data_IF_301793632424
#
_entry.id   IF_301793632424
#
_cell.length_a   1.000
_cell.length_b   1.000
_cell.length_c   1.000
_cell.angle_alpha   90.00
_cell.angle_beta   90.00
_cell.angle_gamma   90.00
#
_symmetry.space_group_name_H-M   'P 1'
#
loop_
_entity.id
_entity.type
_entity.pdbx_description
1 polymer ?
#
# COMPACT_ATOMS: atom_id res chain seq x y z
N UNK A 1 -13.93 7.79 -9.09
CA UNK A 1 -13.17 7.82 -7.73
C UNK A 1 -13.44 7.38 -6.43
N UNK A 2 -12.15 6.38 -6.27
CA UNK A 2 -12.54 5.02 -5.28
C UNK A 2 -12.50 5.87 -3.54
N UNK A 3 -12.93 7.64 -3.93
CA UNK A 3 -13.26 8.19 -2.15
C UNK A 3 -14.58 8.54 -2.40
N UNK A 4 -15.47 8.22 -1.74
CA UNK A 4 -16.99 9.01 -1.59
C UNK A 4 -17.03 9.44 -0.69
N UNK A 5 -17.62 10.72 -0.78
CA UNK A 5 -18.12 11.36 0.43
C UNK A 5 -19.61 11.01 0.40
N UNK A 6 -19.66 10.56 2.21
CA UNK A 6 -21.19 10.41 2.55
C UNK A 6 -22.13 11.32 2.63
N UNK A 7 -21.60 12.37 3.26
CA UNK A 7 -22.19 13.60 3.35
C UNK A 7 -21.96 14.35 2.26
N UNK A 8 -22.54 15.58 2.14
CA UNK A 8 -22.63 16.56 1.28
C UNK A 8 -21.22 17.32 1.20
N UNK A 9 -20.77 17.91 0.40
CA UNK A 9 -18.98 18.74 0.40
C UNK A 9 -19.29 19.85 -0.78
N UNK A 10 -19.00 20.70 -0.63
CA UNK A 10 -18.34 21.58 -1.52
C UNK A 10 -16.06 21.43 -1.54
N UNK A 11 -15.92 21.06 -2.79
CA UNK A 11 -14.58 20.79 -2.63
C UNK A 11 -13.82 22.14 -3.02
N UNK A 12 -12.89 22.80 -2.49
CA UNK A 12 -12.23 23.86 -2.77
C UNK A 12 -10.88 23.57 -2.92
N UNK A 13 -10.70 23.43 -4.37
CA UNK A 13 -9.54 24.01 -4.79
C UNK A 13 -8.50 24.46 -4.80
N UNK A 14 -6.95 24.31 -4.35
CA UNK A 14 -5.79 25.36 -4.22
C UNK A 14 -4.69 24.00 -3.63
N UNK A 15 -3.96 25.29 -2.26
CA UNK A 15 -2.99 24.62 -1.87
C UNK A 15 -2.79 25.18 -0.42
N UNK A 16 -2.83 24.96 0.02
CA UNK A 16 -2.05 25.63 1.70
C UNK A 16 -0.27 25.49 1.87
N UNK A 17 0.18 26.06 2.30
CA UNK A 17 1.50 26.11 2.58
C UNK A 17 2.29 26.22 3.87
N UNK A 18 3.42 25.75 4.43
CA UNK A 18 3.98 26.16 6.18
C UNK A 18 5.13 25.38 5.32
N UNK A 19 5.74 26.23 6.08
CA UNK A 19 7.10 25.83 6.35
C UNK A 19 7.63 25.13 7.47
N UNK A 20 8.24 24.29 7.77
CA UNK A 20 8.64 23.67 8.54
C UNK A 20 10.21 23.66 9.29
N UNK A 21 10.93 23.86 10.14
CA UNK A 21 11.83 23.93 10.55
C UNK A 21 12.86 22.51 10.89
N UNK A 22 13.65 22.19 10.06
CA UNK A 22 14.02 20.99 10.67
C UNK A 22 14.36 20.70 11.85
N UNK A 23 13.92 19.44 12.08
CA UNK A 23 14.18 18.32 13.29
C UNK A 23 15.23 17.90 13.44
N UNK A 24 16.10 18.23 13.96
CA UNK A 24 17.24 17.90 14.55
C UNK A 24 17.12 16.59 15.61
N UNK A 25 18.25 15.27 15.08
CA UNK A 25 17.58 14.18 16.30
C UNK A 25 18.11 14.52 17.30
N UNK A 26 16.67 14.18 18.57
CA UNK A 26 17.81 14.22 19.84
C UNK A 26 19.06 12.99 19.98
N UNK A 27 19.98 13.36 20.64
CA UNK A 27 21.09 12.31 21.01
C UNK A 27 20.57 10.77 21.13
N UNK A 28 20.56 10.32 19.99
CA UNK A 28 20.36 8.97 20.21
C UNK A 28 19.03 8.57 19.71
N UNK A 29 18.00 9.01 18.72
CA UNK A 29 17.10 8.91 18.31
C UNK A 29 17.27 8.38 16.71
N UNK A 30 16.75 7.20 16.88
CA UNK A 30 16.66 6.61 15.08
C UNK A 30 15.90 6.92 13.74
N UNK A 31 15.38 8.60 14.36
CA UNK A 31 14.62 8.69 13.98
C UNK A 31 15.18 9.50 12.52
N UNK A 32 14.51 9.51 11.28
CA UNK A 32 14.72 10.30 9.94
C UNK A 32 14.78 11.79 10.25
N UNK A 33 16.03 12.74 10.25
CA UNK A 33 15.96 14.39 10.35
C UNK A 33 15.59 14.39 9.36
N UNK A 34 14.96 15.17 8.83
CA UNK A 34 14.26 16.33 7.90
C UNK A 34 15.02 17.52 7.70
N UNK A 35 15.29 18.19 6.70
CA UNK A 35 15.98 19.39 6.48
C UNK A 35 14.81 20.32 6.58
N UNK A 36 15.17 21.42 6.70
CA UNK A 36 14.25 22.90 6.68
C UNK A 36 13.65 22.71 5.16
N UNK A 37 12.15 22.78 5.29
CA UNK A 37 11.28 22.25 4.29
C UNK A 37 10.16 23.13 3.76
N UNK A 38 9.41 23.10 3.03
CA UNK A 38 8.25 24.18 2.76
C UNK A 38 6.82 22.83 2.27
N UNK A 39 6.42 22.55 3.40
CA UNK A 39 4.89 21.55 2.94
C UNK A 39 3.91 22.22 2.08
N UNK A 40 3.30 21.48 1.27
CA UNK A 40 2.31 21.93 0.21
C UNK A 40 1.56 20.90 0.59
N UNK A 41 -0.09 21.27 0.74
CA UNK A 41 -1.66 20.25 0.68
C UNK A 41 -2.16 20.74 -0.17
N UNK A 42 -2.27 20.58 -1.48
CA UNK A 42 -3.02 20.17 -2.40
C UNK A 42 -3.77 19.57 -3.32
N UNK A 43 -4.94 20.42 -2.98
CA UNK A 43 -6.38 19.99 -3.79
C UNK A 43 -6.58 20.02 -4.68
N UNK A 44 -7.31 19.49 -5.86
CA UNK A 44 -7.45 19.34 -7.39
C UNK A 44 -8.24 18.06 -7.60
N UNK A 45 -9.16 19.22 -8.99
CA UNK A 45 -10.07 17.49 -9.38
C UNK A 45 -9.11 16.25 -9.13
N UNK A 46 -9.37 15.11 -9.58
CA UNK A 46 -8.91 14.27 -10.16
C UNK A 46 -8.50 13.68 -11.85
N UNK A 47 -9.35 15.08 -12.64
CA UNK A 47 -9.05 15.05 -13.98
C UNK A 47 -7.62 15.33 -14.11
N UNK A 48 -7.20 16.45 -13.37
CA UNK A 48 -6.20 16.96 -13.56
C UNK A 48 -5.09 16.57 -13.02
N UNK A 49 -5.22 16.35 -11.47
CA UNK A 49 -3.90 15.49 -10.67
C UNK A 49 -3.19 14.41 -11.44
N UNK A 50 -3.19 13.49 -11.99
CA UNK A 50 -2.38 12.77 -12.99
C UNK A 50 -1.41 13.78 -13.71
N UNK A 51 -1.87 14.52 -14.29
CA UNK A 51 -0.93 15.43 -14.85
C UNK A 51 0.08 16.74 -14.04
N UNK A 52 -0.63 16.89 -13.09
CA UNK A 52 0.20 17.64 -11.94
C UNK A 52 1.54 16.56 -11.31
N UNK A 53 0.77 14.88 -11.26
CA UNK A 53 1.75 14.30 -10.23
C UNK A 53 3.14 14.17 -11.53
N UNK A 54 2.78 13.89 -12.42
CA UNK A 54 3.88 13.68 -13.64
C UNK A 54 4.28 14.95 -13.76
N UNK A 55 4.91 15.95 -13.68
CA UNK A 55 5.30 17.20 -13.56
C UNK A 55 6.02 17.19 -12.94
N UNK A 56 5.13 16.85 -11.30
CA UNK A 56 6.14 16.75 -10.28
C UNK A 56 7.26 15.73 -9.73
N UNK A 57 6.85 14.49 -10.45
CA UNK A 57 7.93 13.90 -10.36
C UNK A 57 8.77 13.88 -11.50
N UNK A 58 8.62 14.79 -12.56
CA UNK A 58 9.53 15.40 -13.43
C UNK A 58 10.43 16.23 -12.69
N UNK A 59 10.57 16.92 -11.85
CA UNK A 59 11.39 17.56 -11.21
C UNK A 59 12.42 16.78 -10.42
N UNK A 60 11.54 15.74 -9.89
CA UNK A 60 13.16 14.76 -9.20
C UNK A 60 14.18 14.13 -9.49
N UNK A 61 15.32 14.21 -8.58
CA UNK A 61 15.93 13.35 -9.46
C UNK A 61 15.71 12.06 -10.22
N UNK A 62 16.83 11.46 -11.12
CA UNK A 62 16.80 10.42 -11.76
C UNK A 62 16.42 9.01 -11.22
N UNK A 63 17.03 9.36 -9.34
CA UNK A 63 16.65 8.23 -8.46
C UNK A 63 16.10 8.63 -6.79
N UNK A 64 15.20 7.79 -6.67
CA UNK A 64 13.70 8.10 -5.83
C UNK A 64 13.60 6.54 -5.10
N UNK A 65 13.47 7.13 -3.80
CA UNK A 65 13.03 5.82 -3.39
C UNK A 65 11.28 5.89 -3.02
N UNK A 66 10.35 5.26 -3.57
CA UNK A 66 9.16 4.96 -4.18
C UNK A 66 8.64 4.53 -2.33
N UNK A 67 7.07 5.23 -2.40
CA UNK A 67 6.40 5.03 -1.67
C UNK A 67 4.89 4.30 -1.72
N UNK A 68 4.08 3.34 -1.33
CA UNK A 68 2.86 3.14 -1.82
C UNK A 68 2.38 2.49 -0.23
N UNK A 69 1.19 2.96 0.33
CA UNK A 69 0.36 3.02 1.03
C UNK A 69 -0.82 1.94 0.57
N UNK A 70 -1.07 1.01 1.02
CA UNK A 70 -2.20 0.54 0.60
C UNK A 70 -3.68 -0.28 1.79
N UNK A 71 -4.69 0.15 1.80
CA UNK A 71 -5.75 -0.39 2.89
C UNK A 71 -6.11 -1.66 2.07
N UNK A 72 -5.82 -2.69 3.01
CA UNK A 72 -5.93 -4.17 3.04
C UNK A 72 -6.88 -4.25 3.32
N UNK A 73 -7.39 -5.77 4.00
CA UNK A 73 -8.17 -6.28 4.32
C UNK A 73 -8.04 -7.12 6.35
N UNK A 74 -6.78 -6.24 6.55
CA UNK A 74 -6.30 -6.59 7.92
C UNK A 74 -7.29 -5.80 8.97
N UNK A 75 -7.86 -6.84 10.23
CA UNK A 75 -8.40 -5.82 10.69
C UNK A 75 -8.03 -5.21 12.16
N UNK A 76 -7.00 -5.02 12.07
CA UNK A 76 -6.12 -4.26 13.12
C UNK A 76 -5.02 -3.17 12.78
N UNK A 77 -5.21 -3.17 11.12
CA UNK A 77 -4.27 -2.12 10.46
C UNK A 77 -5.23 -1.63 9.45
N UNK A 78 -5.63 -0.32 9.29
CA UNK A 78 -5.94 0.41 8.27
C UNK A 78 -5.30 0.63 6.89
N UNK A 79 -4.18 0.67 6.68
CA UNK A 79 -3.05 1.01 6.18
C UNK A 79 -1.95 0.27 6.21
N UNK A 80 -1.42 -0.04 5.07
CA UNK A 80 -0.05 -0.87 5.11
C UNK A 80 1.02 -0.24 3.96
N UNK A 81 2.01 0.16 4.78
CA UNK A 81 2.88 1.50 4.39
C UNK A 81 3.66 0.09 3.96
N UNK A 82 4.23 0.62 2.58
CA UNK A 82 5.48 0.18 1.87
C UNK A 82 6.50 1.20 1.67
N UNK A 83 7.67 0.77 1.47
CA UNK A 83 8.93 1.61 1.44
C UNK A 83 9.20 1.06 1.09
N UNK A 84 10.59 1.21 -0.14
CA UNK A 84 11.97 0.94 -0.41
C UNK A 84 12.90 1.27 -0.05
N UNK A 85 13.76 1.32 0.88
CA UNK A 85 14.97 1.49 1.47
C UNK A 85 16.05 1.41 0.06
N UNK A 86 15.51 1.12 -1.36
CA UNK A 86 16.61 1.29 -1.95
C UNK A 86 16.58 2.16 -2.88
N UNK A 87 17.05 2.90 -3.68
CA UNK A 87 16.78 3.80 -4.76
C UNK A 87 16.48 3.13 -6.50
N UNK A 88 15.56 3.31 -6.81
CA UNK A 88 15.03 3.02 -7.98
C UNK A 88 15.10 4.26 -9.29
N UNK A 89 15.44 4.07 -10.26
CA UNK A 89 15.63 4.80 -11.42
C UNK A 89 13.80 5.12 -11.47
N UNK A 90 13.41 6.32 -11.95
CA UNK A 90 12.39 7.30 -11.96
C UNK A 90 11.48 7.19 -12.78
N UNK A 91 11.94 6.08 -14.30
CA UNK A 91 11.43 5.67 -15.37
C UNK A 91 10.74 4.66 -14.53
N UNK A 92 11.11 3.63 -13.46
CA UNK A 92 10.28 2.45 -13.11
C UNK A 92 8.91 3.05 -12.67
N UNK A 93 9.09 4.50 -11.86
CA UNK A 93 8.00 4.95 -11.32
C UNK A 93 6.95 5.12 -12.62
N UNK A 94 7.55 6.27 -13.12
CA UNK A 94 7.01 6.88 -14.22
C UNK A 94 5.49 5.88 -15.15
N UNK A 95 6.10 4.44 -15.49
CA UNK A 95 5.98 3.83 -16.54
C UNK A 95 4.93 3.22 -15.41
N UNK A 96 4.66 2.40 -14.24
CA UNK A 96 4.00 2.18 -13.56
C UNK A 96 2.87 2.93 -13.36
N UNK A 97 3.02 4.27 -12.88
CA UNK A 97 1.86 5.21 -12.79
C UNK A 97 1.22 5.33 -14.16
N UNK A 98 1.97 4.81 -15.44
CA UNK A 98 0.77 5.11 -16.45
C UNK A 98 0.22 3.76 -17.37
N UNK A 99 0.96 2.83 -16.87
CA UNK A 99 0.39 1.20 -16.90
C UNK A 99 -0.82 1.20 -15.80
N UNK A 100 -0.76 1.31 -14.79
CA UNK A 100 -2.01 1.20 -13.44
C UNK A 100 -2.32 2.28 -13.06
N UNK A 101 -2.71 3.32 -14.18
CA UNK A 101 -3.65 4.80 -13.85
C UNK A 101 -4.30 5.00 -13.00
N UNK A 102 -5.39 3.96 -13.13
CA UNK A 102 -6.74 3.84 -12.69
C UNK A 102 -6.52 2.86 -10.90
N UNK A 103 -5.56 2.32 -10.89
CA UNK A 103 -5.11 2.19 -9.77
C UNK A 103 -4.35 3.10 -9.06
N UNK A 104 -2.91 4.30 -9.29
CA UNK A 104 -3.09 5.19 -8.30
C UNK A 104 -3.64 6.26 -8.48
N UNK A 105 -4.57 6.68 -9.96
CA UNK A 105 -5.28 7.92 -9.45
C UNK A 105 -6.51 7.92 -9.73
N UNK A 106 -7.11 7.08 -9.30
CA UNK A 106 -8.92 6.91 -9.32
C UNK A 106 -9.06 6.13 -7.51
N UNK A 107 -8.27 4.61 -7.63
CA UNK A 107 -8.69 3.93 -6.59
C UNK A 107 -8.51 4.61 -4.86
N UNK A 108 -9.32 4.36 -4.35
CA UNK A 108 -9.36 4.92 -2.97
C UNK A 108 -8.42 4.19 -2.04
N UNK A 109 -8.18 2.83 -2.49
CA UNK A 109 -7.69 1.97 -1.46
C UNK A 109 -6.20 1.85 -1.65
N UNK A 110 -5.20 3.10 -2.20
CA UNK A 110 -3.96 3.29 -2.70
C UNK A 110 -3.56 4.95 -2.32
N UNK A 111 -2.33 4.81 -1.50
CA UNK A 111 -1.66 6.19 -1.73
C UNK A 111 -0.54 5.93 -2.27
N UNK A 112 0.10 6.59 -2.98
CA UNK A 112 1.66 6.48 -3.35
C UNK A 112 2.53 7.59 -3.58
N UNK A 113 3.61 7.69 -3.48
CA UNK A 113 4.73 8.54 -3.72
C UNK A 113 5.90 8.49 -4.11
N UNK A 114 6.96 9.31 -3.92
CA UNK A 114 8.39 9.06 -4.33
C UNK A 114 9.23 10.32 -3.24
N UNK A 115 10.29 9.51 -2.59
CA UNK A 115 11.08 10.63 -1.62
C UNK A 115 12.27 10.66 -2.55
N UNK A 116 13.20 11.93 -2.77
CA UNK A 116 15.00 11.66 -2.70
C UNK A 116 15.61 12.74 -1.35
N UNK A 117 16.66 12.55 -0.95
CA UNK A 117 17.26 13.41 -0.17
C UNK A 117 17.78 14.37 -0.37
N UNK A 118 18.30 14.30 -1.45
CA UNK A 118 19.41 15.41 -2.16
C UNK A 118 19.13 15.48 -3.51
N UNK A 119 18.50 16.62 -4.05
CA UNK A 119 17.89 17.46 -3.18
C UNK A 119 16.73 16.53 -2.04
N UNK A 120 16.23 17.60 -1.60
CA UNK A 120 15.55 17.37 -0.59
C UNK A 120 14.07 17.47 -1.06
N UNK A 121 13.28 16.14 -1.74
CA UNK A 121 11.91 16.22 -2.36
C UNK A 121 11.22 14.78 -1.76
N UNK A 122 9.80 15.67 -0.98
CA UNK A 122 8.84 14.46 -0.88
C UNK A 122 7.45 14.88 -1.68
N UNK A 123 6.68 13.38 -2.13
CA UNK A 123 5.98 13.53 -3.19
C UNK A 123 5.18 12.57 -2.59
N UNK A 124 3.79 12.81 -2.13
CA UNK A 124 2.63 11.47 -1.83
C UNK A 124 1.46 12.10 -1.94
N UNK A 125 0.25 11.13 -2.73
CA UNK A 125 -0.41 11.12 -3.01
C UNK A 125 -1.68 9.87 -2.26
N UNK A 126 -2.06 10.47 -0.75
CA UNK A 126 -2.73 9.82 -0.15
C UNK A 126 -4.31 8.89 -0.83
N UNK A 127 -4.57 8.31 -0.20
CA UNK A 127 -6.13 7.47 -0.01
C UNK A 127 -7.00 8.71 -0.61
N UNK A 128 -6.99 9.79 -0.35
CA UNK A 128 -7.95 10.64 -0.24
C UNK A 128 -7.90 11.60 -2.00
N UNK A 129 -6.67 11.48 -1.99
CA UNK A 129 -6.17 11.81 -3.18
C UNK A 129 -5.65 13.28 -3.34
N UNK A 130 -5.16 13.62 -2.40
CA UNK A 130 -4.72 14.83 -1.68
C UNK A 130 -3.02 14.49 -2.09
N UNK A 131 -2.92 15.74 -2.68
CA UNK A 131 -1.45 15.62 -3.43
C UNK A 131 -0.50 16.41 -1.90
N UNK A 132 0.63 15.88 -1.00
CA UNK A 132 1.32 16.30 -0.18
C UNK A 132 2.79 16.54 -0.53
N UNK A 133 3.20 18.13 -0.89
CA UNK A 133 4.41 17.64 -1.24
C UNK A 133 5.52 18.39 0.32
N UNK A 134 6.53 17.82 0.15
CA UNK A 134 7.85 18.57 1.08
C UNK A 134 9.02 18.69 0.32
N UNK A 135 9.07 19.92 0.12
CA UNK A 135 10.77 20.49 -0.54
C UNK A 135 11.61 21.60 0.40
N UNK A 136 12.58 21.15 -0.09
CA UNK A 136 14.05 22.22 0.59
C UNK A 136 13.51 23.54 -0.28
N UNK A 137 13.84 24.62 0.56
CA UNK A 137 13.90 25.95 0.28
C UNK A 137 13.84 26.86 -1.11
N UNK A 138 14.88 25.97 -1.36
CA UNK A 138 15.40 26.12 -2.93
C UNK A 138 14.45 26.42 -4.09
N UNK A 139 13.86 25.16 -3.86
CA UNK A 139 12.83 24.29 -4.53
C UNK A 139 11.44 25.26 -5.03
N UNK A 140 11.03 25.96 -3.42
CA UNK A 140 9.66 26.69 -2.99
C UNK A 140 9.07 27.56 -4.42
N UNK A 141 9.87 28.23 -5.11
CA UNK A 141 9.38 29.72 -6.18
C UNK A 141 9.19 28.77 -7.27
N UNK A 142 10.00 27.28 -7.83
CA UNK A 142 9.85 26.41 -8.78
C UNK A 142 8.49 25.72 -8.41
N UNK A 143 8.14 25.29 -6.80
CA UNK A 143 6.77 25.05 -6.93
C UNK A 143 5.65 25.74 -7.06
N UNK A 144 5.54 26.96 -6.75
CA UNK A 144 4.56 27.96 -6.73
C UNK A 144 4.13 28.27 -8.15
N UNK A 145 5.41 28.08 -8.90
CA UNK A 145 5.17 28.47 -10.53
C UNK A 145 4.07 27.75 -11.01
N UNK A 146 4.41 26.38 -10.88
CA UNK A 146 4.34 25.28 -11.45
C UNK A 146 2.32 24.94 -11.11
N UNK A 147 2.53 25.20 -9.73
CA UNK A 147 0.95 25.18 -8.89
C UNK A 147 -0.24 26.48 -9.77
N UNK A 148 0.85 27.44 -9.68
CA UNK A 148 0.08 28.88 -10.73
C UNK A 148 0.06 28.58 -11.99
N UNK A 149 0.63 27.63 -12.66
CA UNK A 149 0.64 27.16 -13.88
C UNK A 149 -0.74 25.90 -13.99
N UNK A 150 -1.04 25.26 -12.73
CA UNK A 150 -2.53 24.64 -13.30
C UNK A 150 -3.62 25.42 -12.38
N UNK A 151 -3.53 26.58 -12.17
CA UNK A 151 -4.63 27.84 -11.54
C UNK A 151 -4.80 27.29 -10.57
N UNK A 152 -4.05 26.70 -9.90
CA UNK A 152 -4.03 26.86 -8.19
C UNK A 152 -3.54 27.68 -7.26
N UNK A 153 -4.37 28.45 -6.75
CA UNK A 153 -4.03 29.36 -5.93
C UNK A 153 -3.77 29.38 -4.61
N UNK A 154 -3.08 30.06 -3.57
CA UNK A 154 -2.79 29.56 -2.23
C UNK A 154 -4.36 29.74 -1.34
N UNK A 155 -4.67 28.81 -1.18
CA UNK A 155 -5.99 29.13 -0.40
C UNK A 155 -5.61 28.02 1.19
N UNK A 156 -5.76 28.64 2.13
CA UNK A 156 -5.04 28.12 3.33
C UNK A 156 -5.93 27.28 4.01
N UNK A 157 -7.37 27.07 3.39
CA UNK A 157 -7.99 25.77 3.98
C UNK A 157 -8.73 25.30 2.56
N UNK A 158 -7.77 24.42 1.90
CA UNK A 158 -8.53 23.54 0.63
C UNK A 158 -9.08 22.53 1.36
N UNK A 159 -10.56 22.32 0.32
CA UNK A 159 -11.18 21.32 1.21
C UNK A 159 -11.64 20.30 0.30
N UNK A 160 -10.92 18.96 0.60
CA UNK A 160 -10.84 18.02 0.15
C UNK A 160 -11.82 16.40 0.58
N UNK A 161 -11.89 15.39 0.28
CA UNK A 161 -12.95 14.43 0.83
C UNK A 161 -12.80 14.04 2.22
N UNK A 162 -11.57 14.07 2.70
CA UNK A 162 -11.32 13.85 4.10
C UNK A 162 -11.60 15.15 5.15
N UNK A 163 -12.53 16.23 4.39
CA UNK A 163 -13.03 17.01 5.34
C UNK A 163 -14.69 16.75 5.69
N UNK A 164 -14.93 15.45 5.31
CA UNK A 164 -16.90 14.91 5.71
C UNK A 164 -15.71 13.41 5.77
N UNK A 165 -17.43 12.98 6.29
CA UNK A 165 -16.91 11.39 6.38
C UNK A 165 -17.32 10.67 5.20
N UNK A 166 -16.84 9.80 5.14
CA UNK A 166 -16.31 9.29 3.45
C UNK A 166 -16.07 7.57 3.87
N UNK A 167 -16.20 6.81 2.17
CA UNK A 167 -15.74 5.57 2.08
C UNK A 167 -14.41 5.38 1.05
N UNK A 168 -13.76 5.08 1.37
CA UNK A 168 -13.06 4.13 0.51
C UNK A 168 -13.16 2.73 -0.20
N UNK A 169 -12.93 2.99 -1.32
CA UNK A 169 -13.78 2.32 -2.31
C UNK A 169 -12.24 1.50 -3.67
N UNK A 170 -12.37 0.07 -4.07
CA UNK A 170 -11.60 0.20 -5.34
C UNK A 170 -12.35 0.45 -6.47
N UNK A 171 -11.98 1.06 -7.67
CA UNK A 171 -12.30 0.89 -9.09
C UNK A 171 -12.54 0.23 -9.87
N UNK A 172 -11.04 -0.66 -9.21
CA UNK A 172 -10.58 -1.69 -10.47
C UNK A 172 -11.66 -2.51 -10.39
N UNK A 173 -12.17 -2.49 -11.51
CA UNK A 173 -12.90 -3.83 -12.26
C UNK A 173 -12.14 -4.57 -12.79
N UNK A 174 -11.96 -5.99 -12.30
CA UNK A 174 -11.38 -6.85 -13.29
C UNK A 174 -12.78 -7.47 -14.32
N UNK A 175 -12.21 -7.29 -15.37
CA UNK A 175 -13.25 -8.01 -16.55
C UNK A 175 -13.40 -9.54 -16.42
N UNK A 176 -14.53 -10.43 -16.72
CA UNK A 176 -14.06 -11.57 -16.53
C UNK A 176 -13.47 -12.03 -17.58
N UNK A 177 -13.62 -11.21 -18.74
CA UNK A 177 -12.91 -11.46 -20.00
C UNK A 177 -11.57 -11.22 -20.02
N UNK A 178 -10.86 -10.37 -19.24
CA UNK A 178 -9.45 -10.65 -19.54
C UNK A 178 -8.64 -11.05 -18.06
N UNK A 179 -8.33 -12.12 -18.48
CA UNK A 179 -7.31 -12.95 -16.86
C UNK A 179 -6.21 -11.88 -17.00
N UNK A 180 -5.57 -11.76 -17.98
CA UNK A 180 -4.55 -10.83 -17.72
C UNK A 180 -4.57 -9.48 -17.15
N UNK A 181 -5.47 -9.05 -16.78
CA UNK A 181 -5.56 -8.04 -15.68
C UNK A 181 -5.44 -8.14 -14.42
N UNK A 182 -4.33 -7.31 -13.71
CA UNK A 182 -3.90 -7.87 -12.72
C UNK A 182 -5.11 -7.29 -11.57
N UNK A 183 -5.42 -7.67 -10.00
CA UNK A 183 -5.97 -7.37 -9.20
C UNK A 183 -4.94 -6.46 -8.41
N UNK A 184 -5.93 -5.08 -7.76
CA UNK A 184 -5.46 -4.34 -6.71
C UNK A 184 -4.12 -4.80 -5.71
N UNK A 185 -4.44 -6.07 -5.34
CA UNK A 185 -3.71 -6.75 -4.49
C UNK A 185 -2.30 -7.62 -5.07
N UNK A 186 -2.60 -7.87 -6.58
CA UNK A 186 -1.82 -8.39 -7.64
C UNK A 186 -0.98 -7.68 -8.66
N UNK A 187 -1.36 -6.01 -8.37
CA UNK A 187 -0.73 -4.54 -8.82
C UNK A 187 0.23 -4.61 -7.80
N UNK A 188 -0.24 -4.34 -6.34
CA UNK A 188 0.65 -4.24 -5.17
C UNK A 188 1.72 -5.12 -5.16
N UNK A 189 1.54 -6.58 -4.92
CA UNK A 189 2.41 -7.47 -5.30
C UNK A 189 3.74 -7.39 -6.14
N UNK A 190 3.18 -6.56 -7.42
CA UNK A 190 4.25 -6.64 -8.66
C UNK A 190 4.59 -5.55 -8.15
N UNK A 191 4.54 -4.21 -8.20
CA UNK A 191 5.23 -3.25 -7.58
C UNK A 191 6.39 -3.56 -6.54
N UNK A 192 5.67 -4.42 -5.40
CA UNK A 192 6.62 -4.65 -4.33
C UNK A 192 7.80 -5.34 -4.96
N UNK A 193 7.71 -6.29 -5.46
CA UNK A 193 8.79 -7.02 -6.45
C UNK A 193 9.87 -5.79 -6.99
N UNK A 194 8.95 -5.34 -8.06
CA UNK A 194 9.82 -4.14 -9.33
C UNK A 194 10.16 -3.19 -8.07
N UNK A 195 10.00 -2.69 -7.63
CA UNK A 195 10.14 -1.17 -6.75
C UNK A 195 11.35 -2.12 -5.70
N UNK A 196 11.40 -3.08 -5.12
CA UNK A 196 11.73 -3.45 -3.66
C UNK A 196 11.46 -2.93 -2.74
N UNK A 197 9.91 -2.94 -2.43
CA UNK A 197 9.19 -2.06 -1.19
C UNK A 197 8.96 -3.39 -0.37
N UNK A 198 8.95 -3.05 0.69
CA UNK A 198 9.05 -3.70 2.51
C UNK A 198 7.98 -3.08 2.85
N UNK A 199 6.89 -3.88 3.81
CA UNK A 199 6.31 -3.49 4.31
C UNK A 199 6.93 -2.64 5.74
N UNK A 200 6.40 -1.49 5.89
CA UNK A 200 7.31 -0.57 7.04
C UNK A 200 6.55 -0.51 8.53
N UNK A 201 6.45 -1.82 9.11
CA UNK A 201 6.34 -2.55 10.19
C UNK A 201 7.27 -3.47 10.84
N UNK A 202 7.34 -3.35 12.44
CA UNK A 202 8.05 -4.74 12.96
C UNK A 202 7.69 -6.02 12.57
N UNK A 203 8.27 -6.50 12.27
CA UNK A 203 7.45 -7.92 11.88
C UNK A 203 7.25 -9.03 13.03
N UNK A 204 8.28 -8.98 14.07
CA UNK A 204 8.61 -9.33 15.11
C UNK A 204 7.47 -8.98 16.19
N UNK A 205 6.85 -7.83 16.28
CA UNK A 205 5.42 -7.33 17.00
C UNK A 205 4.04 -7.37 16.30
N UNK A 206 3.39 -7.52 16.94
CA UNK A 206 1.75 -7.80 16.68
C UNK A 206 1.25 -6.92 17.76
N UNK A 207 1.06 -5.80 17.25
CA UNK A 207 0.25 -4.53 18.13
C UNK A 207 -0.99 -4.07 16.90
N UNK A 208 -2.01 -4.12 17.24
CA UNK A 208 -2.82 -2.93 16.62
C UNK A 208 -2.48 -1.14 16.40
N UNK A 209 -2.99 -0.53 15.86
CA UNK A 209 -2.89 0.69 15.70
C UNK A 209 -2.67 1.54 16.71
N UNK A 210 -3.61 1.05 17.97
CA UNK A 210 -2.72 1.83 19.01
C UNK A 210 -2.00 1.17 20.09
N UNK A 211 -1.04 0.69 19.50
CA UNK A 211 0.23 0.24 20.04
C UNK A 211 0.01 -1.40 21.23
N UNK A 212 -1.17 -1.47 20.73
CA UNK A 212 -1.69 -3.07 21.82
C UNK A 212 -1.28 -4.26 21.51
N UNK A 213 -0.55 -5.06 21.96
CA UNK A 213 -0.36 -6.35 22.06
C UNK A 213 -1.92 -7.36 22.00
N UNK A 214 -1.65 -8.00 20.73
CA UNK A 214 -2.85 -8.65 20.22
C UNK A 214 -2.53 -10.35 20.65
N UNK A 215 -1.15 -10.31 20.84
CA UNK A 215 -0.67 -11.90 20.83
C UNK A 215 -0.75 -12.78 19.42
N UNK A 216 -1.52 -14.01 20.03
CA UNK A 216 -2.30 -15.15 19.11
C UNK A 216 -3.10 -14.84 18.38
N UNK A 217 -2.42 -14.40 17.27
CA UNK A 217 -4.08 -13.92 16.28
C UNK A 217 -4.36 -15.29 14.63
N UNK A 218 -5.43 -14.96 14.68
CA UNK A 218 -5.94 -15.42 13.26
C UNK A 218 -5.49 -14.81 12.18
N UNK A 219 -4.96 -15.01 10.52
CA UNK A 219 -4.91 -14.56 10.04
C UNK A 219 -4.74 -15.51 8.48
N UNK A 220 -5.10 -14.70 7.47
CA UNK A 220 -5.30 -14.76 6.43
C UNK A 220 -4.47 -14.55 5.56
N UNK A 221 -3.48 -15.32 4.72
CA UNK A 221 -2.31 -15.17 3.44
C UNK A 221 -2.83 -16.10 2.19
N UNK A 222 -2.67 -14.34 1.39
CA UNK A 222 -2.91 -15.25 -0.10
C UNK A 222 -1.63 -15.57 -0.75
N UNK A 223 -1.11 -16.19 -1.30
CA UNK A 223 0.19 -16.71 -2.08
C UNK A 223 -0.05 -16.89 -3.01
N UNK A 224 1.00 -16.41 -4.24
CA UNK A 224 0.54 -16.45 -5.58
C UNK A 224 1.68 -17.72 -5.86
N UNK A 225 1.51 -18.47 -6.57
CA UNK A 225 2.50 -19.57 -7.29
C UNK A 225 3.25 -19.63 -8.56
N UNK A 226 4.01 -19.21 -8.97
CA UNK A 226 4.29 -19.29 -10.23
C UNK A 226 5.45 -20.21 -10.76
N UNK A 227 5.06 -20.84 -11.99
CA UNK A 227 5.58 -22.10 -12.61
C UNK A 227 6.23 -21.38 -14.15
N UNK A 228 7.41 -20.37 -13.33
CA UNK A 228 8.21 -20.08 -14.78
C UNK A 228 6.90 -18.98 -15.82
N UNK A 229 7.68 -18.15 -16.55
CA UNK A 229 7.20 -16.69 -17.49
C UNK A 229 6.03 -17.48 -18.30
N UNK A 230 5.98 -18.81 -18.63
CA UNK A 230 4.81 -19.24 -19.61
C UNK A 230 3.34 -19.95 -19.15
N UNK A 231 3.51 -20.31 -17.81
CA UNK A 231 2.26 -20.98 -17.07
C UNK A 231 1.46 -19.74 -16.21
N UNK A 232 -0.18 -20.35 -16.07
CA UNK A 232 -0.72 -19.40 -15.12
C UNK A 232 -0.56 -19.72 -13.80
N UNK A 233 -0.25 -18.54 -13.18
CA UNK A 233 -0.04 -17.99 -11.80
C UNK A 233 -1.40 -18.67 -11.02
N UNK A 234 -1.12 -19.68 -10.24
CA UNK A 234 -1.95 -19.92 -8.90
C UNK A 234 -1.93 -19.34 -8.18
N UNK A 235 -2.83 -19.16 -7.32
CA UNK A 235 -3.16 -18.85 -6.15
C UNK A 235 -3.22 -19.73 -4.69
N UNK A 236 -2.82 -19.82 -3.65
CA UNK A 236 -3.11 -20.24 -2.49
C UNK A 236 -3.70 -19.82 -1.45
N UNK A 237 -4.74 -19.94 -0.63
CA UNK A 237 -5.17 -19.17 0.70
C UNK A 237 -5.14 -20.03 1.46
N UNK A 238 -4.41 -19.52 2.08
CA UNK A 238 -3.85 -19.87 3.62
C UNK A 238 -4.55 -19.06 5.10
N UNK A 239 -4.97 -20.36 5.50
CA UNK A 239 -5.66 -19.53 7.13
C UNK A 239 -5.34 -20.35 7.82
N UNK A 240 -4.36 -19.42 9.15
CA UNK A 240 -3.18 -19.72 10.00
C UNK A 240 -3.32 -18.82 11.20
N UNK A 241 -2.97 -19.71 12.71
CA UNK A 241 -2.38 -18.93 13.74
C UNK A 241 -0.81 -18.49 14.19
N UNK A 242 -0.85 -17.40 14.29
CA UNK A 242 0.81 -16.62 14.19
C UNK A 242 0.73 -15.93 15.39
N UNK A 243 1.81 -15.43 16.15
CA UNK A 243 1.89 -14.42 17.04
C UNK A 243 2.37 -13.20 16.27
N UNK A 244 2.89 -13.29 15.61
CA UNK A 244 3.84 -11.86 14.94
C UNK A 244 3.69 -12.19 12.98
N UNK A 245 3.80 -11.70 12.18
CA UNK A 245 3.51 -10.98 11.12
C UNK A 245 5.02 -12.21 10.31
N UNK A 246 6.12 -12.71 11.17
CA UNK A 246 6.77 -13.15 10.59
C UNK A 246 6.72 -14.70 11.11
N UNK A 247 6.26 -15.47 11.83
CA UNK A 247 5.74 -16.50 11.89
C UNK A 247 4.50 -16.52 11.14
N UNK A 248 3.80 -15.83 10.66
CA UNK A 248 2.28 -15.81 9.98
C UNK A 248 3.49 -16.32 8.89
N UNK A 249 4.25 -15.57 8.14
CA UNK A 249 4.86 -15.80 6.69
C UNK A 249 5.49 -17.25 6.37
N UNK A 250 6.28 -17.40 7.75
CA UNK A 250 6.52 -18.90 8.24
C UNK A 250 5.47 -20.04 7.84
N UNK A 251 4.79 -19.57 8.41
CA UNK A 251 3.54 -20.73 8.48
C UNK A 251 2.97 -20.99 7.13
N UNK A 252 2.65 -19.56 6.32
CA UNK A 252 2.02 -19.41 4.88
C UNK A 252 2.68 -20.39 4.23
N UNK A 253 4.09 -20.26 3.85
CA UNK A 253 5.09 -20.71 3.59
C UNK A 253 5.05 -22.54 3.36
N UNK A 254 4.98 -22.52 4.52
CA UNK A 254 5.33 -24.21 4.99
C UNK A 254 3.49 -24.58 4.79
N UNK A 255 2.65 -23.79 4.86
CA UNK A 255 1.14 -24.41 4.28
C UNK A 255 0.74 -24.76 2.96
N UNK A 256 1.87 -23.59 2.09
CA UNK A 256 1.71 -23.85 0.65
C UNK A 256 2.63 -25.25 0.09
N UNK A 257 3.47 -25.50 0.69
CA UNK A 257 4.13 -26.88 0.48
C UNK A 257 3.62 -28.15 0.83
N UNK A 258 3.08 -27.70 1.63
CA UNK A 258 1.59 -29.29 1.98
C UNK A 258 0.69 -29.69 0.58
N UNK A 259 0.62 -28.26 0.33
CA UNK A 259 -0.85 -28.32 -0.77
C UNK A 259 -0.13 -29.17 -2.02
N UNK A 260 1.43 -28.87 -2.17
CA UNK A 260 2.23 -29.22 -3.44
C UNK A 260 2.57 -30.70 -3.22
N UNK A 261 1.78 -31.76 -4.05
CA UNK A 261 1.38 -32.89 -3.95
C UNK A 261 3.10 -33.94 -4.02
N UNK A 262 3.42 -33.27 -5.30
CA UNK A 262 5.00 -33.79 -5.70
C UNK A 262 6.23 -32.37 -5.42
N UNK A 263 7.02 -32.33 -4.73
CA UNK A 263 8.19 -31.27 -4.91
C UNK A 263 8.64 -31.22 -6.22
N UNK A 264 8.21 -30.22 -7.12
CA UNK A 264 8.87 -29.72 -8.26
C UNK A 264 9.67 -30.10 -8.87
N UNK A 265 10.44 -30.31 -9.89
CA UNK A 265 11.38 -30.07 -10.10
C UNK A 265 12.38 -28.87 -10.13
N UNK A 266 13.04 -28.67 -10.21
CA UNK A 266 14.48 -27.63 -9.69
C UNK A 266 13.98 -25.88 -10.18
N UNK A 267 12.62 -26.11 -11.03
CA UNK A 267 12.60 -25.13 -11.78
C UNK A 267 11.43 -24.22 -11.26
N UNK A 268 10.49 -25.03 -9.87
CA UNK A 268 9.24 -24.49 -9.45
C UNK A 268 9.45 -23.61 -8.44
N UNK A 269 8.57 -22.66 -8.20
CA UNK A 269 7.81 -21.54 -6.93
C UNK A 269 8.70 -20.31 -6.44
N UNK A 270 8.43 -19.22 -7.53
CA UNK A 270 8.75 -18.27 -6.85
C UNK A 270 7.40 -18.20 -6.51
N UNK A 271 7.43 -17.84 -4.88
CA UNK A 271 6.09 -18.00 -3.79
C UNK A 271 6.26 -16.80 -3.61
N UNK A 272 5.19 -15.79 -3.84
CA UNK A 272 5.03 -14.00 -3.28
C UNK A 272 3.55 -14.02 -2.36
N UNK A 273 3.99 -13.93 -1.35
CA UNK A 273 3.09 -13.31 -0.33
C UNK A 273 2.03 -11.95 -1.17
N UNK A 274 1.05 -12.61 -1.60
CA UNK A 274 0.31 -11.23 -2.04
C UNK A 274 -0.26 -10.56 -1.00
N UNK A 275 -0.80 -11.05 -0.27
CA UNK A 275 -1.52 -10.56 1.17
C UNK A 275 -0.87 -11.10 2.13
N UNK A 276 -0.91 -10.91 3.57
CA UNK A 276 -1.24 -10.92 5.01
C UNK A 276 -2.09 -10.89 5.92
N UNK A 277 -3.17 -10.70 6.35
CA UNK A 277 -4.12 -10.08 6.59
C UNK A 277 -4.26 -10.75 8.03
N UNK A 278 -4.26 -10.31 9.15
CA UNK A 278 -5.06 -9.85 10.55
C UNK A 278 -6.48 -10.25 10.22
N UNK A 279 -7.27 -11.74 10.82
CA UNK A 279 -8.47 -11.65 11.06
C UNK A 279 -8.81 -12.06 12.57
N UNK A 280 -10.32 -11.20 12.69
CA UNK A 280 -10.82 -11.11 14.13
C UNK A 280 -11.56 -12.49 14.35
N UNK A 281 -11.54 -13.03 15.08
CA UNK A 281 -12.16 -14.25 15.64
C UNK A 281 -13.67 -14.81 15.26
N UNK A 282 -14.31 -13.63 15.12
CA UNK A 282 -15.82 -13.73 14.51
C UNK A 282 -15.66 -13.98 12.93
N UNK A 283 -14.64 -13.37 11.94
CA UNK A 283 -14.80 -13.47 10.72
C UNK A 283 -14.13 -14.38 10.53
N UNK A 284 -12.95 -14.90 11.39
CA UNK A 284 -11.79 -16.33 10.87
C UNK A 284 -13.14 -17.26 11.37
N UNK A 285 -14.17 -17.38 12.46
CA UNK A 285 -14.97 -18.72 12.39
C UNK A 285 -16.01 -18.65 11.66
N UNK A 286 -16.95 -17.51 11.06
CA UNK A 286 -17.68 -17.46 9.66
C UNK A 286 -16.86 -18.07 8.74
N UNK A 287 -15.04 -17.38 8.31
CA UNK A 287 -15.14 -18.45 7.00
C UNK A 287 -14.43 -19.86 7.28
N UNK A 288 -14.02 -20.06 8.45
CA UNK A 288 -13.87 -22.02 8.87
C UNK A 288 -15.25 -22.42 8.78
N UNK A 289 -16.14 -21.43 9.11
CA UNK A 289 -17.61 -22.66 9.00
C UNK A 289 -17.69 -22.84 7.91
N UNK A 290 -17.85 -21.82 6.59
CA UNK A 290 -17.81 -21.91 4.94
C UNK A 290 -17.23 -23.24 4.21
N UNK A 291 -16.01 -23.07 5.01
CA UNK A 291 -15.17 -24.14 4.79
C UNK A 291 -15.59 -25.83 4.82
N UNK A 292 -15.21 -25.84 6.23
CA UNK A 292 -16.20 -26.98 6.86
C UNK A 292 -16.18 -27.17 8.46
N UNK A 293 -16.70 -28.27 8.81
CA UNK A 293 -16.68 -28.70 10.25
C UNK A 293 -15.73 -28.60 11.00
N UNK A 294 -14.33 -29.25 9.83
CA UNK A 294 -13.15 -29.90 10.82
C UNK A 294 -12.62 -28.40 11.05
N UNK A 295 -12.53 -27.62 9.50
CA UNK A 295 -12.20 -26.19 9.84
C UNK A 295 -12.57 -25.64 10.84
N UNK A 296 -13.42 -25.28 10.92
CA UNK A 296 -14.21 -24.81 12.48
C UNK A 296 -13.54 -25.64 13.79
N UNK A 297 -13.56 -26.38 13.94
CA UNK A 297 -13.12 -26.82 15.27
C UNK A 297 -11.59 -26.29 15.02
N UNK A 298 -10.74 -26.71 13.86
CA UNK A 298 -9.23 -26.47 14.18
C UNK A 298 -9.28 -24.37 14.29
N UNK A 299 -10.25 -24.13 13.83
CA UNK A 299 -10.25 -22.92 13.99
C UNK A 299 -10.36 -22.09 15.78
N UNK A 300 -11.25 -22.74 16.58
CA UNK A 300 -11.21 -22.59 17.57
C UNK A 300 -10.04 -23.20 18.76
N UNK A 301 -9.12 -24.04 18.00
CA UNK A 301 -8.28 -24.32 18.43
C UNK A 301 -6.70 -22.79 18.88
N UNK A 302 -6.40 -22.30 19.52
CA UNK A 302 -5.31 -21.59 20.17
C UNK A 302 -4.14 -21.87 20.13
N UNK A 303 -3.78 -22.87 19.27
CA UNK A 303 -2.19 -23.03 19.06
C UNK A 303 -1.74 -22.41 17.54
N UNK A 304 -0.40 -21.85 17.57
CA UNK A 304 0.04 -21.38 16.39
C UNK A 304 -0.01 -23.06 15.61
N UNK A 305 -0.01 -22.61 13.67
CA UNK A 305 -0.12 -23.53 12.96
C UNK A 305 -1.19 -23.45 11.43
N UNK A 306 -1.18 -24.12 10.79
CA UNK A 306 -1.99 -24.04 9.94
C UNK A 306 -2.99 -24.29 10.10
N UNK A 307 -4.14 -23.81 9.84
CA UNK A 307 -5.98 -24.17 10.24
C UNK A 307 -6.31 -24.75 8.89
N UNK A 308 -5.81 -24.15 7.84
CA UNK A 308 -6.38 -24.64 6.18
C UNK A 308 -5.55 -24.19 5.54
N UNK A 309 -5.77 -25.30 4.17
CA UNK A 309 -4.99 -24.32 3.26
C UNK A 309 -5.94 -24.83 1.96
N UNK A 310 -5.86 -24.20 0.54
CA UNK A 310 -6.37 -24.74 -0.62
C UNK A 310 -6.29 -23.82 -1.76
N UNK A 311 -6.45 -24.57 -2.51
CA UNK A 311 -5.75 -23.36 -3.98
C UNK A 311 -7.10 -22.96 -4.10
N UNK A 312 -7.33 -21.13 -5.05
CA UNK A 312 -8.12 -20.59 -5.19
C UNK A 312 -8.14 -21.40 -6.73
N UNK A 313 -9.80 -21.31 -7.36
CA UNK A 313 -10.26 -21.45 -8.44
C UNK A 313 -10.35 -20.32 -9.20
#
# INVERSE_FOLDING_TARGET
>A
MGVYPIEPIEPVEGYAMEFEAADGAEDGSELEEWPDRYVFDIVMSAERLPSLILQLLGLMPAHVYPILDFIGHDEYREIDPYISYDQIGIDLLLDAIRQFRGFFCEDGMVGFGAMSESPFFYMFVDEHKILTLRVEPTLKDRIERLLEAFDLELCPEPVGVDAVAHEHRSVLILPAERPNALSAEEIVGHLRQEWRLILNVDPEQNLDEEGRELGLTAWRAVIRSGTGDDEPSRYAEILLRASNLAEAEEIAHSGVEELVEQPPDEDWMDMVVLALDRLGEERMLVLATTLGEDVASRATEKEPGVIHSRWLE
#
